data_IF_078713053976
#
_entry.id   IF_078713053976
#
_cell.length_a   1.000
_cell.length_b   1.000
_cell.length_c   1.000
_cell.angle_alpha   90.00
_cell.angle_beta   90.00
_cell.angle_gamma   90.00
#
_symmetry.space_group_name_H-M   'P 1'
#
loop_
_entity.id
_entity.type
_entity.pdbx_description
1 polymer ?
#
# COMPACT_ATOMS: atom_id res chain seq x y z
N UNK A 1 -34.79 -9.62 -50.55
CA UNK A 1 -33.20 -10.72 -50.58
C UNK A 1 -32.21 -9.31 -50.28
N UNK A 2 -31.92 -8.19 -50.32
CA UNK A 2 -31.35 -7.22 -50.23
C UNK A 2 -31.33 -6.69 -48.69
N UNK A 3 -32.56 -6.58 -48.26
CA UNK A 3 -32.55 -6.06 -46.98
C UNK A 3 -31.75 -6.73 -45.77
N UNK A 4 -31.94 -8.23 -46.22
CA UNK A 4 -31.49 -9.42 -45.22
C UNK A 4 -29.79 -9.25 -45.10
N UNK A 5 -29.34 -8.74 -46.45
CA UNK A 5 -27.63 -8.59 -46.27
C UNK A 5 -27.23 -7.47 -45.64
N UNK A 6 -28.10 -6.48 -45.80
CA UNK A 6 -27.87 -4.90 -45.26
C UNK A 6 -28.10 -5.40 -43.47
N UNK A 7 -28.81 -6.17 -43.65
CA UNK A 7 -29.08 -6.37 -41.76
C UNK A 7 -28.06 -7.19 -41.66
N UNK A 8 -27.74 -8.25 -42.37
CA UNK A 8 -26.47 -9.17 -41.94
C UNK A 8 -25.34 -8.26 -42.05
N UNK A 9 -24.81 -7.41 -42.79
CA UNK A 9 -23.76 -6.59 -42.76
C UNK A 9 -23.79 -5.80 -41.77
N UNK A 10 -24.58 -5.15 -41.60
CA UNK A 10 -24.48 -3.80 -40.01
C UNK A 10 -24.57 -5.09 -38.88
N UNK A 11 -25.27 -5.97 -38.52
CA UNK A 11 -24.70 -6.68 -37.61
C UNK A 11 -22.97 -7.09 -37.55
N UNK A 12 -22.51 -7.87 -38.36
CA UNK A 12 -21.30 -7.50 -38.56
C UNK A 12 -20.22 -6.73 -38.44
N UNK A 13 -20.72 -5.84 -38.85
CA UNK A 13 -19.98 -4.35 -39.00
C UNK A 13 -20.13 -3.56 -37.38
N UNK A 14 -20.80 -4.28 -36.60
CA UNK A 14 -21.53 -3.74 -34.67
C UNK A 14 -20.55 -4.74 -34.06
N UNK A 15 -20.36 -6.19 -34.88
CA UNK A 15 -19.18 -7.00 -33.89
C UNK A 15 -18.22 -6.98 -34.21
N UNK A 16 -17.72 -6.35 -35.62
CA UNK A 16 -16.42 -5.81 -36.02
C UNK A 16 -15.85 -4.55 -34.78
N UNK A 17 -16.76 -3.43 -34.38
CA UNK A 17 -16.58 -2.48 -34.37
C UNK A 17 -16.45 -2.43 -32.94
N UNK A 18 -17.26 -3.47 -32.02
CA UNK A 18 -16.87 -3.85 -30.17
C UNK A 18 -15.84 -4.42 -30.09
N UNK A 19 -15.24 -5.18 -31.25
CA UNK A 19 -13.90 -5.80 -31.24
C UNK A 19 -12.57 -4.63 -31.49
N UNK A 20 -12.78 -3.94 -32.40
CA UNK A 20 -12.30 -2.96 -32.38
C UNK A 20 -12.46 -1.75 -31.19
N UNK A 21 -13.29 -1.31 -30.14
CA UNK A 21 -12.99 -0.99 -29.17
C UNK A 21 -12.52 -1.91 -28.16
N UNK A 22 -12.43 -2.89 -28.02
CA UNK A 22 -11.91 -4.06 -27.01
C UNK A 22 -10.62 -4.07 -27.58
N UNK A 23 -9.94 -3.97 -28.57
CA UNK A 23 -8.89 -4.09 -28.97
C UNK A 23 -7.67 -2.28 -28.78
N UNK A 24 -8.84 -1.51 -29.14
CA UNK A 24 -8.09 0.14 -28.63
C UNK A 24 -8.05 -0.02 -27.08
N UNK A 25 -8.98 -0.71 -25.78
CA UNK A 25 -8.72 -0.45 -25.06
C UNK A 25 -7.56 -1.13 -24.37
N UNK A 26 -7.66 -2.39 -24.65
CA UNK A 26 -5.92 -3.42 -24.48
C UNK A 26 -4.82 -2.53 -24.77
N UNK A 27 -5.14 -1.95 -26.31
CA UNK A 27 -3.84 -1.04 -26.35
C UNK A 27 -3.34 -0.10 -25.59
N UNK A 28 -4.65 0.46 -25.00
CA UNK A 28 -4.57 1.50 -24.24
C UNK A 28 -3.81 1.63 -22.86
N UNK A 29 -4.67 0.20 -22.13
CA UNK A 29 -4.50 -0.47 -20.99
C UNK A 29 -2.27 -0.94 -21.37
N UNK A 30 -2.44 -1.32 -22.02
CA UNK A 30 -1.06 -2.21 -21.84
C UNK A 30 0.04 -1.25 -21.80
N UNK A 31 0.36 -0.18 -22.26
CA UNK A 31 1.49 0.64 -21.51
C UNK A 31 1.50 0.98 -19.90
N UNK A 32 -0.23 0.79 -19.58
CA UNK A 32 0.28 1.43 -18.16
C UNK A 32 -0.18 0.41 -17.47
N UNK A 33 0.16 -1.17 -17.44
CA UNK A 33 0.20 -2.19 -16.71
C UNK A 33 0.68 -1.91 -15.89
N UNK A 34 2.01 -1.72 -16.05
CA UNK A 34 3.15 -1.33 -14.48
C UNK A 34 2.41 -0.66 -14.05
N UNK A 35 1.56 0.45 -14.15
CA UNK A 35 1.43 1.60 -13.25
C UNK A 35 0.35 0.98 -12.34
N UNK A 36 -0.64 0.15 -13.00
CA UNK A 36 -1.88 -0.44 -12.67
C UNK A 36 -1.15 -1.57 -11.38
N UNK A 37 -0.36 -2.46 -12.00
CA UNK A 37 0.15 -3.48 -11.52
C UNK A 37 0.89 -3.01 -9.81
N UNK A 38 1.51 -1.83 -9.99
CA UNK A 38 2.41 -1.22 -8.67
C UNK A 38 1.06 -0.17 -8.01
N UNK A 39 0.07 0.23 -8.32
CA UNK A 39 -0.78 0.50 -7.95
C UNK A 39 -1.69 -0.51 -6.91
N UNK A 40 -2.15 -1.39 -7.71
CA UNK A 40 -2.68 -3.06 -7.26
C UNK A 40 -1.61 -3.60 -6.20
N UNK A 41 -0.44 -3.80 -6.39
CA UNK A 41 0.67 -4.07 -5.28
C UNK A 41 0.70 -3.54 -4.45
N UNK A 42 0.41 -2.36 -4.37
CA UNK A 42 0.62 -1.19 -2.62
C UNK A 42 -0.92 -1.34 -2.15
N UNK A 43 -1.98 -1.57 -2.93
CA UNK A 43 -3.23 -1.34 -2.23
C UNK A 43 -3.54 -2.71 -1.87
N UNK A 44 -3.20 -3.79 -2.36
CA UNK A 44 -3.84 -5.11 -2.02
C UNK A 44 -2.73 -6.30 -1.36
N UNK A 45 -1.10 -5.67 -1.83
CA UNK A 45 -0.25 -6.93 -0.70
C UNK A 45 0.20 -6.42 0.29
N UNK A 46 -0.09 -5.24 0.62
CA UNK A 46 0.56 -4.19 1.73
C UNK A 46 -0.24 -3.94 2.68
N UNK A 47 0.53 -4.44 4.07
CA UNK A 47 -1.10 -4.03 4.77
C UNK A 47 0.26 -2.81 5.54
N UNK A 48 -0.68 -1.58 5.00
CA UNK A 48 -0.34 -0.66 5.69
C UNK A 48 -0.57 -0.25 7.33
N UNK A 49 -1.33 -0.79 7.57
CA UNK A 49 -1.58 -0.85 9.41
C UNK A 49 -0.24 -1.04 9.83
N UNK A 50 0.35 -2.45 9.55
CA UNK A 50 1.45 -2.43 10.09
C UNK A 50 2.56 -2.10 9.23
N UNK A 51 2.42 -1.21 8.53
CA UNK A 51 3.90 -0.63 7.78
C UNK A 51 3.80 0.86 8.21
N UNK A 52 2.63 1.56 8.39
CA UNK A 52 2.86 2.69 8.79
C UNK A 52 3.84 2.86 10.47
N UNK A 53 3.85 2.21 11.38
CA UNK A 53 4.26 2.49 12.85
C UNK A 53 5.40 2.45 12.49
N UNK A 54 5.86 1.33 11.59
CA UNK A 54 7.15 0.72 10.92
C UNK A 54 7.58 2.35 10.70
N UNK A 55 7.04 3.08 9.99
CA UNK A 55 7.70 4.38 9.16
C UNK A 55 7.68 5.17 10.17
N UNK A 56 7.06 5.31 10.97
CA UNK A 56 7.00 6.35 11.98
C UNK A 56 8.00 6.49 12.97
N UNK A 57 8.49 4.99 13.09
CA UNK A 57 9.93 4.57 13.75
C UNK A 57 10.89 4.76 13.24
N UNK A 58 11.26 5.43 12.10
CA UNK A 58 12.41 6.05 11.49
C UNK A 58 12.58 5.16 10.00
N UNK A 59 11.59 4.18 9.62
CA UNK A 59 11.60 3.40 8.44
C UNK A 59 11.44 4.52 6.95
N UNK A 60 11.15 5.41 7.20
CA UNK A 60 11.44 6.68 6.08
C UNK A 60 12.91 6.61 5.77
N UNK A 61 14.03 6.67 6.50
CA UNK A 61 15.29 6.78 6.03
C UNK A 61 15.63 5.58 5.09
N UNK A 62 15.00 4.20 5.08
CA UNK A 62 15.10 3.43 4.38
C UNK A 62 14.45 3.83 2.77
N UNK A 63 13.32 4.33 2.88
CA UNK A 63 12.83 4.53 1.76
C UNK A 63 13.69 5.29 1.26
N UNK A 64 14.13 6.69 1.70
CA UNK A 64 14.90 7.62 0.66
C UNK A 64 15.65 6.75 0.38
N UNK A 65 16.79 6.35 1.06
CA UNK A 65 18.06 5.47 0.32
C UNK A 65 17.47 4.74 -0.15
N UNK A 66 16.50 3.40 -0.99
CA UNK A 66 16.22 2.67 -1.50
C UNK A 66 16.06 4.00 -3.41
N UNK A 67 15.03 5.00 -2.65
CA UNK A 67 14.84 5.80 -3.67
C UNK A 67 15.78 6.49 -4.52
N UNK A 68 16.75 6.44 -3.63
CA UNK A 68 18.13 7.15 -3.96
C UNK A 68 19.47 5.98 -5.24
N UNK A 69 19.28 5.14 -4.77
CA UNK A 69 19.93 3.55 -5.17
C UNK A 69 19.09 3.48 -6.39
N UNK A 70 17.63 3.72 -6.43
CA UNK A 70 16.54 3.00 -7.90
C UNK A 70 16.89 4.47 -8.97
N UNK A 71 16.94 5.56 -8.37
CA UNK A 71 17.24 6.90 -9.69
C UNK A 71 18.74 6.80 -10.10
N UNK A 72 19.65 6.12 -9.17
CA UNK A 72 21.28 5.81 -9.49
C UNK A 72 20.91 4.80 -10.98
N UNK A 73 20.76 3.53 -10.18
CA UNK A 73 20.20 2.37 -11.36
C UNK A 73 19.57 2.73 -12.11
N UNK A 74 18.56 3.35 -12.40
CA UNK A 74 18.10 3.72 -13.60
C UNK A 74 18.41 4.98 -14.09
N UNK A 75 19.13 5.75 -13.85
CA UNK A 75 19.86 6.86 -14.75
C UNK A 75 20.90 6.33 -14.91
N UNK A 76 21.86 4.69 -14.69
CA UNK A 76 22.95 4.39 -15.53
C UNK A 76 22.28 3.20 -16.13
N UNK A 77 21.22 2.50 -16.10
CA UNK A 77 20.71 1.74 -17.34
C UNK A 77 19.89 2.19 -18.63
N UNK A 78 19.61 3.35 -18.98
CA UNK A 78 18.42 4.12 -19.68
C UNK A 78 19.39 5.69 -19.49
N UNK A 79 20.58 5.96 -20.22
CA UNK A 79 20.79 6.99 -20.52
C UNK A 79 19.98 7.56 -21.82
N UNK A 80 19.28 8.95 -21.66
CA UNK A 80 18.66 9.26 -22.84
C UNK A 80 20.10 9.62 -23.87
N UNK A 81 19.28 9.43 -24.99
CA UNK A 81 20.40 9.67 -26.66
C UNK A 81 20.94 10.81 -26.65
N UNK A 82 20.56 11.44 -25.78
CA UNK A 82 20.78 13.61 -26.21
C UNK A 82 21.37 13.94 -24.24
N UNK A 83 21.44 13.08 -22.99
CA UNK A 83 22.02 13.15 -22.04
C UNK A 83 20.72 14.58 -21.51
N UNK A 84 19.90 14.58 -21.94
CA UNK A 84 18.91 15.51 -21.59
C UNK A 84 17.70 15.13 -21.43
N UNK A 85 16.45 15.11 -20.22
CA UNK A 85 15.04 14.60 -20.46
C UNK A 85 14.55 16.46 -20.94
N UNK A 86 13.46 16.57 -21.28
CA UNK A 86 12.77 17.59 -21.75
C UNK A 86 11.05 17.43 -20.84
N UNK A 87 11.75 17.93 -19.47
CA UNK A 87 9.78 18.38 -18.87
C UNK A 87 9.96 19.75 -18.64
N UNK A 88 8.42 20.11 -19.04
CA UNK A 88 8.13 21.63 -19.18
C UNK A 88 8.78 22.77 -20.22
N UNK A 89 9.42 21.67 -21.39
CA UNK A 89 9.86 23.08 -21.95
C UNK A 89 11.72 23.35 -21.43
N UNK A 90 11.83 22.75 -20.16
CA UNK A 90 13.57 22.96 -19.57
C UNK A 90 13.91 21.54 -20.23
N UNK A 91 15.37 21.88 -20.46
CA UNK A 91 16.56 20.49 -20.29
C UNK A 91 16.84 20.13 -18.81
N UNK A 92 16.32 19.54 -18.33
CA UNK A 92 16.64 18.76 -16.85
C UNK A 92 17.16 18.03 -16.99
N UNK A 93 18.37 17.63 -16.23
CA UNK A 93 19.69 16.44 -16.12
C UNK A 93 18.85 15.41 -15.90
N UNK A 94 19.56 14.42 -16.43
CA UNK A 94 18.80 12.82 -16.82
C UNK A 94 18.88 12.52 -15.09
N UNK A 95 19.67 12.73 -13.86
CA UNK A 95 19.20 12.45 -13.08
C UNK A 95 18.13 12.94 -11.96
N UNK A 96 17.74 14.30 -12.21
CA UNK A 96 16.63 15.11 -11.80
C UNK A 96 15.69 14.50 -12.15
N UNK A 97 15.15 13.87 -13.89
CA UNK A 97 14.09 13.57 -14.25
C UNK A 97 13.90 12.13 -13.56
N UNK A 98 15.04 11.19 -13.25
CA UNK A 98 14.66 9.86 -12.74
C UNK A 98 13.93 9.99 -11.33
N UNK A 99 14.99 11.34 -10.80
CA UNK A 99 14.42 11.43 -9.19
C UNK A 99 12.95 12.14 -9.28
N UNK A 100 12.54 12.72 -9.89
CA UNK A 100 11.19 13.01 -10.37
C UNK A 100 10.04 11.89 -10.39
N UNK A 101 10.23 10.82 -11.49
CA UNK A 101 9.64 9.52 -11.33
C UNK A 101 9.42 8.59 -10.45
N UNK A 102 10.35 8.75 -9.56
CA UNK A 102 11.01 7.85 -8.62
C UNK A 102 10.43 8.39 -7.22
N UNK A 103 10.31 9.64 -7.21
CA UNK A 103 9.25 10.18 -6.21
C UNK A 103 8.08 10.14 -6.28
N UNK A 104 7.35 10.71 -7.43
CA UNK A 104 6.05 10.60 -8.29
C UNK A 104 5.27 8.91 -7.95
N UNK A 105 6.38 7.83 -8.10
CA UNK A 105 5.94 6.54 -7.85
C UNK A 105 5.72 6.00 -6.15
N UNK A 106 6.90 6.64 -5.50
CA UNK A 106 6.91 6.38 -4.34
C UNK A 106 5.42 7.51 -3.47
N UNK A 107 5.25 8.75 -4.02
CA UNK A 107 4.11 9.49 -3.44
C UNK A 107 2.46 8.71 -3.83
N UNK A 108 2.73 7.65 -5.03
CA UNK A 108 1.44 6.58 -5.22
C UNK A 108 1.57 5.88 -4.15
N UNK A 109 2.56 4.49 -3.96
CA UNK A 109 2.11 3.80 -2.82
C UNK A 109 2.16 4.26 -1.59
N UNK A 110 2.55 5.67 -1.10
CA UNK A 110 1.68 6.40 0.10
C UNK A 110 0.55 6.79 0.13
N UNK A 111 0.08 7.24 -1.28
CA UNK A 111 -1.31 7.50 -1.32
C UNK A 111 -2.11 6.27 -1.13
N UNK A 112 -1.73 5.26 -1.85
CA UNK A 112 -2.76 3.75 -1.63
C UNK A 112 -2.73 3.46 -0.20
N UNK A 113 -1.90 3.92 0.02
CA UNK A 113 -1.50 3.68 1.40
C UNK A 113 -2.46 4.39 2.60
N UNK A 114 -2.45 5.85 2.40
CA UNK A 114 -3.67 6.56 3.18
C UNK A 114 -5.25 6.22 2.74
N UNK A 115 -5.10 5.76 1.29
CA UNK A 115 -6.35 5.53 0.91
C UNK A 115 -7.33 4.22 2.09
N UNK A 116 -5.92 3.36 1.48
CA UNK A 116 -6.41 2.04 2.61
C UNK A 116 -6.94 2.21 4.41
N UNK A 117 -6.39 2.98 4.48
CA UNK A 117 -6.57 3.50 6.27
C UNK A 117 -7.61 4.53 5.95
N UNK A 118 -7.81 5.25 5.25
CA UNK A 118 -8.58 5.96 5.21
C UNK A 118 -10.55 4.93 4.97
N UNK A 119 -10.15 3.96 4.98
CA UNK A 119 -11.44 3.20 5.21
C UNK A 119 -12.34 2.72 3.51
N UNK A 120 -11.38 3.17 2.85
CA UNK A 120 -11.99 3.82 1.01
C UNK A 120 -12.07 2.00 0.09
N UNK A 121 -11.35 1.20 1.14
CA UNK A 121 -11.34 -0.04 0.65
C UNK A 121 -12.03 -1.41 1.23
N UNK A 122 -12.36 -1.22 2.45
CA UNK A 122 -12.89 -1.73 3.54
C UNK A 122 -13.14 -3.51 3.07
N UNK A 123 -13.75 -3.66 2.30
CA UNK A 123 -14.36 -5.13 1.94
C UNK A 123 -12.85 -6.15 1.50
N UNK A 124 -12.28 -5.62 0.60
CA UNK A 124 -11.49 -6.06 -0.62
C UNK A 124 -9.85 -6.20 0.25
N UNK A 125 -9.86 -5.15 1.13
CA UNK A 125 -8.35 -5.28 1.89
C UNK A 125 -8.27 -5.79 3.62
N UNK A 126 -9.50 -6.95 3.76
CA UNK A 126 -9.28 -7.63 4.74
C UNK A 126 -8.56 -7.76 5.34
N UNK A 127 -6.92 -7.71 5.54
CA UNK A 127 -6.46 -9.10 6.14
C UNK A 127 -6.53 -9.69 7.33
N UNK A 128 -6.74 -11.16 7.34
CA UNK A 128 -7.18 -11.28 8.70
C UNK A 128 -6.09 -11.13 9.61
N UNK A 129 -6.98 -10.98 10.76
CA UNK A 129 -6.27 -10.27 11.72
C UNK A 129 -4.56 -11.75 12.89
N UNK A 130 -3.57 -12.13 12.11
CA UNK A 130 -2.90 -12.82 13.18
C UNK A 130 -3.02 -12.15 14.11
N UNK A 131 -2.82 -13.21 15.22
CA UNK A 131 -3.44 -12.94 16.92
C UNK A 131 -2.31 -12.55 17.24
N UNK A 132 -1.91 -11.20 17.73
CA UNK A 132 -1.00 -10.81 18.40
C UNK A 132 -0.31 -11.37 18.85
N UNK A 133 1.23 -11.91 18.46
CA UNK A 133 2.45 -12.59 19.71
C UNK A 133 2.72 -11.40 20.44
N UNK A 134 2.05 -12.23 21.67
CA UNK A 134 2.11 -11.73 23.32
C UNK A 134 4.03 -11.95 23.54
N UNK A 135 4.72 -11.24 22.50
CA UNK A 135 6.13 -11.25 22.82
C UNK A 135 6.83 -10.63 23.84
N UNK A 136 6.40 -10.04 25.00
CA UNK A 136 7.10 -10.08 26.08
C UNK A 136 6.70 -10.42 27.08
N UNK A 137 6.71 -11.84 27.60
CA UNK A 137 6.23 -12.49 28.47
C UNK A 137 7.86 -13.23 29.19
N UNK A 138 8.39 -12.65 30.00
CA UNK A 138 9.74 -13.42 31.06
C UNK A 138 10.15 -12.95 31.75
N UNK A 139 9.45 -13.01 32.69
CA UNK A 139 10.56 -13.06 34.15
C UNK A 139 11.65 -12.74 34.67
N UNK A 140 12.18 -12.29 35.90
CA UNK A 140 11.40 -12.78 37.03
C UNK A 140 11.91 -12.13 38.19
N UNK A 141 11.19 -12.44 39.55
CA UNK A 141 11.99 -12.70 41.25
C UNK A 141 10.40 -12.69 41.67
N UNK A 142 9.71 -13.78 42.50
CA UNK A 142 10.54 -14.92 43.04
C UNK A 142 11.00 -14.42 44.64
N UNK A 143 9.51 -14.77 45.29
CA UNK A 143 10.14 -15.51 46.34
C UNK A 143 8.45 -15.22 47.27
N UNK A 144 7.82 -16.82 47.54
CA UNK A 144 7.04 -16.85 48.73
C UNK A 144 7.01 -16.48 50.07
N UNK A 145 6.02 -15.87 50.65
CA UNK A 145 5.92 -15.98 52.22
C UNK A 145 4.68 -15.57 52.89
N UNK A 146 3.21 -16.12 52.90
CA UNK A 146 2.58 -16.23 53.92
C UNK A 146 2.27 -15.23 54.79
N UNK A 147 1.07 -14.63 54.79
CA UNK A 147 0.97 -14.42 55.67
C UNK A 147 -1.00 -13.64 55.69
N UNK A 148 -1.53 -15.15 56.24
CA UNK A 148 -3.45 -15.10 56.29
C UNK A 148 -3.10 -14.57 57.68
N UNK A 149 -4.42 -13.49 57.20
CA UNK A 149 -4.41 -12.52 58.79
C UNK A 149 -5.78 -11.99 58.61
N UNK A 150 -6.74 -12.68 58.10
CA UNK A 150 -8.07 -12.48 58.45
C UNK A 150 -8.43 -12.84 59.95
N UNK A 151 -8.57 -12.28 60.93
CA UNK A 151 -9.13 -11.98 61.80
C UNK A 151 -10.18 -10.90 62.12
N UNK A 152 -11.70 -10.95 62.05
CA UNK A 152 -12.73 -10.48 62.42
C UNK A 152 -12.56 -10.51 64.28
N UNK A 153 -13.06 -9.89 64.49
CA UNK A 153 -13.45 -9.73 66.06
C UNK A 153 -14.39 -8.42 65.96
N UNK A 154 -15.40 -8.53 65.99
CA UNK A 154 -16.72 -7.57 66.23
C UNK A 154 -17.21 -8.40 67.31
N UNK A 155 -17.60 -7.89 68.78
CA UNK A 155 -18.84 -7.97 69.87
C UNK A 155 -17.82 -7.55 70.80
N UNK A 156 -18.24 -7.18 72.04
CA UNK A 156 -19.32 -6.50 73.02
C UNK A 156 -19.76 -5.63 73.74
N UNK A 157 -20.56 -4.98 74.08
CA UNK A 157 -21.25 -4.39 74.55
C UNK A 157 -21.14 -4.41 76.14
N UNK A 158 -20.37 -3.63 76.83
CA UNK A 158 -20.64 -4.01 78.06
C UNK A 158 -20.53 -2.34 79.26
N UNK A 159 -22.04 -3.01 79.92
CA UNK A 159 -22.68 -1.30 80.38
C UNK A 159 -22.31 -0.45 81.66
N UNK A 160 -22.65 0.44 81.55
CA UNK A 160 -22.64 1.46 83.00
C UNK A 160 -22.47 0.93 84.20
N UNK A 161 -21.31 1.25 84.73
CA UNK A 161 -22.36 2.20 86.40
C UNK A 161 -21.46 3.27 87.13
#
# INVERSE_FOLDING_TARGET
MDALFDLFSSLVNVLWSLLDVVVNLVRVILPWLPLLGWIGFWTFAVNWAKALPILRRGGFIGILLLMFVAVLVWAAVAPPENGRHLMLGLSVSNHAGKFIYVTLLTCIALLCGSAQLAGSFGRLGEFPEEPADDDHAHNAHGHNNDAHGSHDHGHDVAHAH
#
